data_IF_913672058774
#
_entry.id   IF_913672058774
#
_cell.length_a   1.000
_cell.length_b   1.000
_cell.length_c   1.000
_cell.angle_alpha   90.00
_cell.angle_beta   90.00
_cell.angle_gamma   90.00
#
_symmetry.space_group_name_H-M   'P 1'
#
loop_
_entity.id
_entity.type
_entity.pdbx_description
1 polymer ?
#
# COMPACT_ATOMS: atom_id res chain seq x y z
N UNK A 1 -24.20 -21.64 24.08
CA UNK A 1 -24.74 -20.74 22.73
C UNK A 1 -22.87 -20.32 22.20
N UNK A 2 -22.59 -20.88 20.84
CA UNK A 2 -21.38 -19.97 20.40
C UNK A 2 -22.03 -18.85 20.05
N UNK A 3 -20.81 -17.99 20.29
CA UNK A 3 -20.87 -16.94 19.92
C UNK A 3 -20.55 -16.52 18.63
N UNK A 4 -21.33 -16.38 17.64
CA UNK A 4 -21.40 -16.23 16.71
C UNK A 4 -20.99 -14.99 15.58
N UNK A 5 -20.91 -13.64 16.60
CA UNK A 5 -20.64 -12.33 15.99
C UNK A 5 -20.17 -11.74 16.78
N UNK A 6 -18.90 -11.21 17.23
CA UNK A 6 -18.28 -10.31 17.81
C UNK A 6 -18.49 -8.79 17.14
N UNK A 7 -18.78 -7.77 17.75
CA UNK A 7 -18.43 -6.36 17.14
C UNK A 7 -17.42 -5.37 17.84
N UNK A 8 -16.32 -4.98 17.93
CA UNK A 8 -15.63 -3.89 18.48
C UNK A 8 -15.58 -2.46 17.91
N UNK A 9 -15.66 -1.75 18.48
CA UNK A 9 -15.40 -0.29 17.87
C UNK A 9 -14.42 0.43 19.19
N UNK A 10 -13.78 1.13 18.24
CA UNK A 10 -12.56 2.09 19.20
C UNK A 10 -12.68 3.36 19.05
N UNK A 11 -12.82 4.36 19.16
CA UNK A 11 -13.03 5.45 18.92
C UNK A 11 -12.05 6.57 19.81
N UNK A 12 -10.57 7.06 19.12
CA UNK A 12 -9.61 8.09 20.32
C UNK A 12 -9.85 9.70 19.79
N UNK A 13 -10.12 10.23 20.35
CA UNK A 13 -10.17 11.53 20.21
C UNK A 13 -9.09 12.63 20.25
N UNK A 14 -8.03 13.57 19.48
CA UNK A 14 -7.20 14.57 20.00
C UNK A 14 -7.02 15.11 18.66
N UNK A 15 -5.56 15.61 18.37
CA UNK A 15 -4.40 15.85 17.45
C UNK A 15 -4.43 14.83 16.48
N UNK A 16 -4.45 13.41 17.30
CA UNK A 16 -4.48 12.25 16.00
C UNK A 16 -6.12 11.72 16.45
N UNK A 17 -7.06 11.28 15.60
CA UNK A 17 -7.81 10.61 15.70
C UNK A 17 -8.15 9.38 14.74
N UNK A 18 -8.51 8.44 15.69
CA UNK A 18 -8.80 6.75 15.35
C UNK A 18 -10.12 6.47 15.20
N UNK A 19 -11.16 5.60 14.71
CA UNK A 19 -12.52 5.16 14.72
C UNK A 19 -12.10 4.04 14.05
N UNK A 20 -12.39 2.64 14.74
CA UNK A 20 -12.44 1.34 13.92
C UNK A 20 -13.44 0.62 14.60
N UNK A 21 -14.16 -0.20 13.39
CA UNK A 21 -15.10 -1.06 13.77
C UNK A 21 -15.23 -1.95 13.01
N UNK A 22 -15.20 -3.03 13.62
CA UNK A 22 -15.14 -4.83 13.28
C UNK A 22 -16.14 -5.06 13.95
N UNK A 23 -16.47 -6.18 12.55
CA UNK A 23 -17.28 -6.68 12.97
C UNK A 23 -16.59 -8.91 12.58
N UNK A 24 -16.82 -9.69 13.52
CA UNK A 24 -16.10 -10.62 13.38
C UNK A 24 -17.09 -11.90 13.52
N UNK A 25 -17.28 -12.93 12.70
CA UNK A 25 -17.75 -14.37 12.74
C UNK A 25 -16.46 -15.54 13.02
N UNK A 26 -16.44 -15.88 13.94
CA UNK A 26 -15.25 -16.70 14.06
C UNK A 26 -15.84 -18.46 14.20
N UNK A 27 -17.02 -18.64 13.58
CA UNK A 27 -17.93 -19.79 13.40
C UNK A 27 -17.84 -19.89 11.76
N UNK A 28 -17.70 -18.55 11.01
CA UNK A 28 -17.80 -18.57 9.46
C UNK A 28 -16.28 -18.32 8.78
N UNK A 29 -15.34 -17.77 9.80
CA UNK A 29 -14.06 -17.91 9.74
C UNK A 29 -13.69 -16.48 8.82
N UNK A 30 -14.53 -15.22 9.32
CA UNK A 30 -14.80 -13.96 8.14
C UNK A 30 -14.63 -13.17 9.71
N UNK A 31 -13.98 -11.72 9.05
CA UNK A 31 -14.24 -10.61 9.41
C UNK A 31 -14.54 -9.98 8.62
N UNK A 32 -15.16 -8.92 8.88
CA UNK A 32 -15.69 -7.38 8.41
C UNK A 32 -14.84 -6.29 8.95
N UNK A 33 -14.07 -5.57 8.26
CA UNK A 33 -14.02 -3.66 9.22
C UNK A 33 -15.41 -2.96 8.55
N UNK A 34 -16.19 -2.51 8.84
CA UNK A 34 -17.19 -1.60 8.69
C UNK A 34 -16.35 -0.48 8.42
N UNK A 35 -15.61 0.24 9.32
CA UNK A 35 -15.12 1.41 9.66
C UNK A 35 -13.70 1.28 9.87
N UNK A 36 -13.01 2.67 9.01
CA UNK A 36 -11.41 2.29 9.56
C UNK A 36 -11.20 4.28 9.09
N UNK A 37 -10.70 4.84 10.04
CA UNK A 37 -10.23 6.06 9.62
C UNK A 37 -9.43 6.64 11.05
N UNK A 38 -7.69 6.80 10.55
CA UNK A 38 -6.72 7.31 10.78
C UNK A 38 -6.67 8.24 10.84
N UNK A 39 -6.66 9.63 11.38
CA UNK A 39 -6.19 10.84 10.71
C UNK A 39 -5.36 12.01 11.88
N UNK A 40 -4.16 12.33 11.32
CA UNK A 40 -3.22 13.38 12.02
C UNK A 40 -3.32 14.84 11.91
N UNK A 41 -4.16 15.72 12.31
CA UNK A 41 -3.76 17.28 12.04
C UNK A 41 -2.41 17.62 12.72
N UNK A 42 -1.43 18.03 11.42
CA UNK A 42 -0.16 18.19 11.94
C UNK A 42 -0.19 20.02 10.99
N UNK A 43 0.07 20.60 12.07
CA UNK A 43 0.02 22.38 11.36
C UNK A 43 -1.23 22.38 11.17
N UNK A 44 -1.73 22.79 9.31
CA UNK A 44 -3.08 22.80 9.53
C UNK A 44 -3.68 21.97 7.91
N UNK A 45 -2.98 20.95 7.79
CA UNK A 45 -2.80 19.46 7.22
C UNK A 45 -3.58 18.56 7.65
N UNK A 46 -4.82 18.07 7.35
CA UNK A 46 -4.98 16.73 7.49
C UNK A 46 -4.57 15.73 6.55
N UNK A 47 -3.86 14.92 7.94
CA UNK A 47 -2.73 13.12 6.82
C UNK A 47 -4.08 12.04 7.73
N UNK A 48 -3.99 11.19 6.67
CA UNK A 48 -4.43 9.97 7.46
C UNK A 48 -4.88 9.04 6.10
N UNK A 49 -5.42 7.95 6.97
CA UNK A 49 -6.30 7.36 6.03
C UNK A 49 -8.13 6.76 6.49
N UNK A 50 -8.64 6.92 5.58
CA UNK A 50 -10.42 6.49 5.82
C UNK A 50 -10.85 5.42 4.92
N UNK A 51 -10.94 3.88 5.08
CA UNK A 51 -12.18 3.28 4.23
C UNK A 51 -12.89 3.57 3.97
N UNK A 52 -13.54 3.48 2.61
CA UNK A 52 -14.53 3.96 1.45
C UNK A 52 -15.69 3.46 1.88
N UNK A 53 -15.27 1.99 2.29
CA UNK A 53 -16.83 0.97 2.22
C UNK A 53 -16.35 -0.34 2.96
N UNK A 54 -17.32 -0.82 3.92
CA UNK A 54 -16.52 -1.71 4.49
C UNK A 54 -16.03 -2.96 3.37
N UNK A 55 -15.02 -3.69 4.23
CA UNK A 55 -14.00 -4.80 3.49
C UNK A 55 -14.44 -6.04 4.31
N UNK A 56 -14.71 -7.27 3.32
CA UNK A 56 -14.44 -8.55 4.23
C UNK A 56 -13.08 -8.85 3.56
N UNK A 57 -13.12 -9.91 5.04
CA UNK A 57 -11.00 -10.53 5.46
C UNK A 57 -12.23 -12.17 5.43
N UNK A 58 -11.78 -13.25 4.80
CA UNK A 58 -11.65 -14.39 4.98
C UNK A 58 -10.34 -15.13 5.50
N UNK A 59 -11.09 -16.14 6.48
CA UNK A 59 -9.53 -16.82 7.23
C UNK A 59 -9.73 -17.97 7.81
N UNK A 60 -8.52 -18.83 7.72
CA UNK A 60 -9.22 -20.65 7.80
C UNK A 60 -8.15 -21.25 7.00
N UNK A 61 -8.27 -21.40 6.14
CA UNK A 61 -7.70 -22.09 4.89
C UNK A 61 -7.13 -21.34 3.92
N UNK A 62 -6.98 -20.43 4.52
CA UNK A 62 -6.09 -19.52 3.97
C UNK A 62 -7.01 -17.75 3.73
N UNK A 63 -5.77 -16.59 3.79
CA UNK A 63 -5.93 -15.31 3.92
C UNK A 63 -7.17 -14.65 2.61
N UNK A 64 -8.05 -14.19 2.33
CA UNK A 64 -8.47 -13.07 1.07
C UNK A 64 -9.24 -12.14 2.09
N UNK A 65 -8.62 -11.20 0.87
CA UNK A 65 -9.58 -9.87 1.43
C UNK A 65 -9.92 -9.20 -0.21
N UNK A 66 -11.05 -8.82 0.17
CA UNK A 66 -12.32 -8.70 -1.01
C UNK A 66 -12.23 -7.07 -0.73
N UNK A 67 -11.60 -6.41 -1.94
CA UNK A 67 -12.00 -5.25 -2.63
C UNK A 67 -11.82 -4.26 -1.24
N UNK A 68 -10.46 -3.90 -0.83
CA UNK A 68 -10.36 -3.14 -0.05
C UNK A 68 -10.29 -1.49 -0.66
N UNK A 69 -10.90 -0.39 -0.12
CA UNK A 69 -10.73 0.53 -0.72
C UNK A 69 -10.63 1.90 0.26
N UNK A 70 -9.31 2.54 0.21
CA UNK A 70 -9.38 3.47 1.29
C UNK A 70 -8.81 5.19 0.62
N UNK A 71 -9.55 6.01 1.21
CA UNK A 71 -8.99 7.34 1.03
C UNK A 71 -7.24 7.67 1.56
N UNK A 72 -6.38 8.10 0.57
CA UNK A 72 -5.22 8.51 1.36
C UNK A 72 -5.39 9.99 1.71
N UNK A 73 -5.05 11.01 2.85
CA UNK A 73 -5.42 12.25 3.19
C UNK A 73 -4.06 13.15 2.86
N UNK A 74 -4.04 13.87 2.90
CA UNK A 74 -4.97 14.53 1.99
C UNK A 74 -5.63 14.28 0.77
N UNK A 75 -4.63 13.52 -0.33
CA UNK A 75 -5.24 13.08 -1.60
C UNK A 75 -4.97 11.58 -1.70
N UNK A 76 -5.37 11.23 -2.40
CA UNK A 76 -4.51 9.66 -2.76
C UNK A 76 -5.69 8.70 -2.90
N UNK A 77 -5.69 7.52 -3.52
CA UNK A 77 -6.58 6.33 -3.10
C UNK A 77 -5.67 5.47 -2.78
N UNK A 78 -6.10 4.30 -1.85
CA UNK A 78 -5.34 2.95 -2.25
C UNK A 78 -6.43 1.90 -2.33
N UNK A 79 -6.08 0.70 -3.73
CA UNK A 79 -7.05 -0.30 -3.42
C UNK A 79 -6.44 -1.45 -3.26
N UNK A 80 -6.70 -2.48 -2.62
CA UNK A 80 -6.01 -4.03 -3.00
C UNK A 80 -7.58 -5.35 -2.61
N UNK A 81 -6.93 -5.78 -3.38
CA UNK A 81 -7.61 -7.50 -3.39
C UNK A 81 -7.02 -8.60 -3.51
N UNK A 82 -7.23 -9.66 -2.83
CA UNK A 82 -6.18 -10.61 -2.82
C UNK A 82 -6.89 -11.97 -2.18
N UNK A 83 -6.40 -13.06 -2.48
CA UNK A 83 -6.67 -14.11 -1.59
C UNK A 83 -4.76 -15.32 -1.47
N UNK A 84 -4.20 -15.10 -0.33
CA UNK A 84 -3.24 -16.42 -0.23
C UNK A 84 -3.78 -17.74 0.41
N UNK A 85 -3.80 -18.72 0.01
CA UNK A 85 -3.43 -20.48 0.59
C UNK A 85 -2.39 -20.91 0.29
N UNK A 86 -2.31 -22.37 1.17
CA UNK A 86 -0.98 -23.20 1.20
C UNK A 86 -1.13 -23.18 -0.77
N UNK A 87 -1.54 -23.24 -1.42
CA UNK A 87 -1.73 -23.72 -2.85
C UNK A 87 -1.62 -22.27 -3.76
N UNK A 88 -2.15 -21.41 -3.69
CA UNK A 88 -2.30 -20.07 -4.93
C UNK A 88 -2.32 -18.53 -3.42
N UNK A 89 -1.25 -18.16 -5.00
CA UNK A 89 -1.56 -16.86 -4.43
C UNK A 89 -2.30 -16.21 -5.33
N UNK A 90 -2.53 -14.87 -5.05
CA UNK A 90 -3.73 -13.75 -5.94
C UNK A 90 -3.31 -11.96 -5.26
N UNK A 91 -2.77 -11.36 -5.75
CA UNK A 91 -3.31 -10.08 -4.67
C UNK A 91 -2.77 -8.86 -6.31
N UNK A 92 -3.75 -8.04 -5.93
CA UNK A 92 -3.62 -6.87 -6.36
C UNK A 92 -3.53 -5.79 -5.64
N UNK A 93 -2.81 -4.43 -5.91
CA UNK A 93 -3.15 -3.34 -4.63
C UNK A 93 -2.28 -2.42 -5.91
N UNK A 94 -2.81 -1.31 -5.87
CA UNK A 94 -3.04 0.02 -6.50
C UNK A 94 -3.05 1.45 -5.43
N UNK A 95 -2.27 2.34 -5.80
CA UNK A 95 -1.56 3.42 -5.43
C UNK A 95 -2.00 4.36 -5.96
N UNK A 96 -2.36 5.04 -5.97
CA UNK A 96 -3.02 6.55 -6.87
C UNK A 96 -2.68 7.57 -5.91
N UNK A 97 -1.87 8.87 -6.73
CA UNK A 97 -1.81 10.12 -6.28
C UNK A 97 -1.43 10.59 -4.74
N UNK A 98 -1.05 9.52 -4.41
CA UNK A 98 -0.13 9.77 -2.93
C UNK A 98 0.61 10.45 -2.43
N UNK A 99 0.37 11.62 -1.59
CA UNK A 99 1.73 13.00 -1.75
C UNK A 99 2.86 12.04 -0.71
N UNK A 100 4.30 12.09 -1.11
CA UNK A 100 5.48 11.72 -0.79
C UNK A 100 5.43 12.09 0.43
N UNK A 101 5.03 13.39 0.66
CA UNK A 101 5.58 14.17 2.07
C UNK A 101 4.67 13.73 3.28
N UNK A 102 4.00 12.67 3.27
CA UNK A 102 3.46 11.83 4.33
C UNK A 102 3.98 10.91 5.08
N UNK A 103 4.89 10.95 3.91
CA UNK A 103 6.27 9.89 5.00
C UNK A 103 6.45 10.89 6.18
N UNK A 104 6.53 11.92 6.24
CA UNK A 104 7.03 13.04 7.41
C UNK A 104 6.08 12.42 8.69
N UNK A 105 5.49 11.57 8.45
CA UNK A 105 4.05 11.14 9.96
C UNK A 105 5.18 9.81 10.53
N UNK A 106 6.11 9.61 10.09
CA UNK A 106 7.05 8.54 10.28
C UNK A 106 8.42 8.92 10.62
N UNK A 107 8.99 9.60 9.90
CA UNK A 107 10.23 10.24 10.02
C UNK A 107 10.26 11.14 9.95
N UNK A 108 11.68 12.00 10.76
CA UNK A 108 12.10 13.60 10.81
C UNK A 108 13.20 13.52 9.82
N UNK A 109 13.79 12.60 8.89
CA UNK A 109 14.35 13.10 7.20
C UNK A 109 13.34 14.26 7.11
N UNK A 110 14.37 15.02 5.97
CA UNK A 110 13.45 15.90 5.18
C UNK A 110 12.90 14.85 3.95
N UNK A 111 11.66 15.23 3.77
CA UNK A 111 10.80 14.34 2.82
C UNK A 111 10.40 15.06 1.49
N UNK A 112 11.22 15.24 0.39
CA UNK A 112 10.12 15.81 -0.79
C UNK A 112 8.87 16.09 -0.65
N UNK A 113 8.47 16.70 -1.76
CA UNK A 113 7.12 17.14 -2.24
C UNK A 113 7.11 16.30 -3.40
N UNK A 114 6.34 15.63 -4.10
CA UNK A 114 5.29 15.01 -5.09
C UNK A 114 4.30 14.12 -4.86
N UNK A 115 4.46 13.45 -5.56
CA UNK A 115 3.10 11.86 -6.17
C UNK A 115 3.93 10.86 -6.22
N UNK A 116 3.19 9.86 -5.50
CA UNK A 116 3.76 8.31 -5.56
C UNK A 116 2.33 7.70 -5.96
N UNK A 117 2.59 7.10 -7.09
CA UNK A 117 1.65 6.06 -7.44
C UNK A 117 2.47 4.65 -7.83
N UNK A 118 1.77 3.72 -7.56
CA UNK A 118 1.79 1.95 -6.98
C UNK A 118 1.76 1.14 -7.88
N UNK A 119 1.64 0.20 -8.62
CA UNK A 119 1.02 -0.89 -8.55
C UNK A 119 1.28 -2.21 -8.66
N UNK A 120 0.52 -3.17 -7.81
CA UNK A 120 1.80 -4.36 -7.60
C UNK A 120 0.39 -5.08 -8.31
N UNK A 121 0.78 -6.31 -8.93
CA UNK A 121 0.29 -7.59 -8.99
C UNK A 121 0.91 -8.85 -9.01
N UNK A 122 0.48 -9.72 -7.96
CA UNK A 122 1.19 -10.91 -7.64
C UNK A 122 0.14 -12.23 -7.65
N UNK A 123 0.56 -13.25 -8.93
CA UNK A 123 -0.04 -14.56 -8.76
C UNK A 123 0.92 -15.67 -8.73
N UNK A 124 0.38 -17.21 -8.75
CA UNK A 124 1.18 -18.76 -8.67
C UNK A 124 0.85 -19.04 -7.40
N UNK A 125 2.01 -19.69 -7.11
CA UNK A 125 1.78 -20.06 -5.34
C UNK A 125 3.15 -19.36 -4.54
N UNK A 126 2.97 -19.77 -3.23
CA UNK A 126 3.80 -19.06 -2.30
C UNK A 126 5.57 -19.50 -2.57
N UNK A 127 5.48 -20.65 -3.29
CA UNK A 127 6.67 -21.15 -3.34
C UNK A 127 7.54 -20.44 -4.95
N UNK A 128 6.22 -20.23 -5.61
CA UNK A 128 6.64 -19.97 -6.90
C UNK A 128 6.04 -18.76 -7.90
N UNK A 129 6.30 -17.38 -6.56
CA UNK A 129 5.28 -16.51 -6.89
C UNK A 129 6.10 -15.94 -8.33
N UNK A 130 4.83 -14.73 -9.10
CA UNK A 130 5.00 -14.29 -10.39
C UNK A 130 4.42 -13.20 -9.99
N UNK A 131 4.75 -12.24 -10.66
CA UNK A 131 3.95 -10.46 -10.73
C UNK A 131 4.56 -9.27 -11.60
N UNK A 132 4.31 -8.37 -11.50
CA UNK A 132 4.37 -6.50 -11.63
C UNK A 132 4.97 -6.09 -10.86
N UNK A 133 5.37 -5.14 -10.65
CA UNK A 133 5.27 -3.77 -9.92
C UNK A 133 5.77 -2.34 -10.42
N UNK A 134 4.87 -1.82 -10.56
CA UNK A 134 5.02 -0.30 -11.52
C UNK A 134 4.95 0.62 -10.00
N UNK A 135 5.77 1.68 -10.14
CA UNK A 135 6.07 1.94 -9.49
C UNK A 135 6.36 4.35 -10.29
N UNK A 136 5.67 4.92 -9.81
CA UNK A 136 5.93 6.31 -10.16
C UNK A 136 5.79 7.03 -9.68
N UNK A 137 6.98 8.05 -9.30
CA UNK A 137 7.02 9.22 -8.19
C UNK A 137 7.22 10.22 -9.56
N UNK A 138 6.49 11.59 -9.33
CA UNK A 138 6.30 12.38 -10.13
C UNK A 138 6.01 13.73 -9.26
N UNK A 139 6.83 14.91 -9.78
CA UNK A 139 7.05 16.58 -8.84
C UNK A 139 7.46 16.32 -8.05
N UNK A 140 8.68 15.48 -7.83
CA UNK A 140 9.43 15.24 -6.28
C UNK A 140 10.32 16.27 -6.42
N UNK A 141 10.49 17.35 -5.70
CA UNK A 141 10.89 18.43 -5.36
C UNK A 141 11.42 18.82 -4.01
N UNK A 142 12.33 19.25 -3.27
CA UNK A 142 12.59 19.60 -2.50
C UNK A 142 12.46 21.28 -2.10
N UNK A 143 11.86 20.87 -0.96
CA UNK A 143 11.41 22.96 -1.10
C UNK A 143 12.68 23.61 -0.51
N UNK A 144 13.54 23.69 -0.33
CA UNK A 144 14.82 24.28 -0.61
C UNK A 144 15.76 24.47 -1.63
N UNK A 145 15.45 23.33 -2.39
CA UNK A 145 16.43 23.62 -3.88
C UNK A 145 15.56 24.03 -5.17
N UNK A 146 16.96 24.80 -5.99
CA UNK A 146 16.15 25.39 -7.41
C UNK A 146 16.20 24.56 -8.32
N UNK A 147 16.57 23.25 -8.10
CA UNK A 147 16.20 22.16 -9.04
C UNK A 147 15.03 22.18 -9.93
N UNK A 148 14.52 21.78 -10.83
CA UNK A 148 13.78 21.37 -11.80
C UNK A 148 12.73 20.06 -10.62
N UNK A 149 11.69 19.79 -10.72
CA UNK A 149 11.33 18.82 -10.12
C UNK A 149 11.53 17.66 -11.06
N UNK A 150 11.70 16.95 -10.42
CA UNK A 150 12.34 15.07 -10.78
C UNK A 150 10.99 13.91 -10.60
N UNK A 151 11.12 12.91 -11.83
CA UNK A 151 10.52 12.38 -11.80
C UNK A 151 11.33 10.88 -12.06
N UNK A 152 10.70 9.45 -11.08
CA UNK A 152 11.13 8.50 -11.45
C UNK A 152 10.22 7.10 -11.43
N UNK A 153 10.63 6.38 -12.52
CA UNK A 153 9.39 4.87 -12.90
C UNK A 153 10.55 3.85 -12.40
N UNK A 154 9.50 2.90 -12.10
CA UNK A 154 10.61 1.97 -11.75
C UNK A 154 9.31 1.00 -11.82
N UNK A 155 9.92 -0.13 -12.96
CA UNK A 155 9.10 -1.18 -13.36
C UNK A 155 9.81 -2.11 -13.00
N UNK A 156 9.12 -3.17 -12.01
CA UNK A 156 9.63 -4.36 -11.67
C UNK A 156 8.93 -5.59 -11.98
N UNK A 157 9.60 -7.10 -12.41
CA UNK A 157 9.29 -8.09 -12.90
C UNK A 157 9.39 -9.30 -11.87
N UNK A 158 8.66 -9.76 -11.49
CA UNK A 158 9.18 -11.48 -10.38
C UNK A 158 8.65 -12.34 -10.88
N UNK A 159 9.68 -13.63 -11.28
CA UNK A 159 9.58 -14.52 -11.96
C UNK A 159 10.91 -15.85 -10.84
N UNK A 160 9.48 -16.41 -10.33
CA UNK A 160 9.67 -17.94 -9.60
C UNK A 160 10.99 -17.56 -8.76
N UNK A 161 12.46 -16.90 -9.27
CA UNK A 161 13.73 -17.15 -8.43
C UNK A 161 14.29 -15.75 -8.81
N UNK A 162 13.62 -14.48 -9.46
CA UNK A 162 14.67 -13.59 -9.58
C UNK A 162 13.51 -12.18 -9.74
N UNK A 163 13.87 -10.87 -9.24
CA UNK A 163 13.03 -9.83 -9.19
C UNK A 163 13.88 -9.17 -10.30
N UNK A 164 13.29 -8.58 -11.39
CA UNK A 164 14.22 -7.72 -12.07
C UNK A 164 13.74 -6.05 -12.22
N UNK A 165 14.36 -5.39 -11.64
CA UNK A 165 13.75 -3.89 -11.65
C UNK A 165 14.70 -3.10 -12.80
N UNK A 166 13.96 -2.28 -13.79
CA UNK A 166 14.21 -1.58 -14.57
C UNK A 166 13.42 0.22 -14.29
N UNK A 167 15.06 1.14 -13.28
CA UNK A 167 14.49 2.59 -13.35
C UNK A 167 14.85 3.58 -14.03
N UNK A 168 14.22 4.02 -14.05
CA UNK A 168 14.22 5.71 -15.08
C UNK A 168 13.99 6.65 -14.31
N UNK A 169 15.39 7.67 -14.45
CA UNK A 169 14.46 8.91 -13.84
C UNK A 169 15.01 9.87 -14.72
N UNK A 170 14.46 11.10 -14.62
CA UNK A 170 14.38 12.23 -15.27
C UNK A 170 14.56 13.46 -14.24
N UNK A 171 14.88 14.98 -14.73
CA UNK A 171 14.78 15.88 -14.07
C UNK A 171 16.01 16.27 -13.01
N UNK A 172 16.66 14.87 -12.88
CA UNK A 172 18.00 14.79 -11.89
C UNK A 172 19.14 15.36 -12.38
N UNK A 173 19.50 15.55 -14.10
CA UNK A 173 20.35 15.95 -14.29
C UNK A 173 20.24 16.29 -16.09
N UNK A 174 21.38 16.36 -17.26
CA UNK A 174 21.00 17.22 -18.23
C UNK A 174 20.61 15.90 -19.10
N UNK A 175 20.09 14.76 -18.62
CA UNK A 175 19.69 13.67 -19.82
C UNK A 175 19.05 12.81 -18.31
N UNK A 176 18.13 11.92 -19.10
CA UNK A 176 17.25 10.89 -18.46
C UNK A 176 18.38 9.59 -18.11
N UNK A 177 18.93 9.09 -16.85
CA UNK A 177 19.13 7.63 -16.78
C UNK A 177 18.23 6.78 -16.27
N UNK A 178 19.11 5.62 -16.85
CA UNK A 178 18.43 4.12 -16.57
C UNK A 178 18.77 3.39 -16.59
N UNK A 179 18.82 2.46 -15.68
CA UNK A 179 19.10 1.45 -14.67
C UNK A 179 18.41 0.23 -14.38
N UNK A 180 19.30 -0.92 -14.77
CA UNK A 180 18.60 -2.17 -14.30
C UNK A 180 18.99 -3.32 -13.10
N UNK A 181 18.27 -3.93 -12.45
CA UNK A 181 18.72 -4.48 -11.03
C UNK A 181 17.89 -5.61 -11.40
N UNK A 182 18.74 -6.98 -11.05
CA UNK A 182 18.68 -8.04 -11.14
C UNK A 182 18.92 -8.67 -9.53
N UNK A 183 17.49 -9.03 -8.63
CA UNK A 183 17.75 -9.84 -7.29
C UNK A 183 17.11 -11.42 -7.39
N UNK A 184 18.42 -11.95 -7.11
CA UNK A 184 18.01 -13.20 -6.78
C UNK A 184 17.18 -13.65 -5.74
N UNK A 185 16.04 -14.45 -5.70
CA UNK A 185 15.14 -14.60 -4.62
C UNK A 185 15.18 -16.10 -4.37
N UNK A 186 14.90 -16.52 -3.33
CA UNK A 186 14.34 -17.97 -3.17
C UNK A 186 13.20 -17.63 -2.43
N UNK A 187 12.37 -18.72 -2.65
CA UNK A 187 11.24 -18.68 -1.65
C UNK A 187 10.83 -19.85 -1.20
N UNK A 188 10.89 -20.47 -0.04
CA UNK A 188 10.34 -21.78 0.75
C UNK A 188 9.33 -21.45 1.42
N UNK A 189 8.41 -22.57 0.65
CA UNK A 189 7.11 -22.99 1.47
C UNK A 189 7.26 -23.14 3.01
N UNK A 190 7.04 -23.18 4.17
CA UNK A 190 6.94 -23.84 5.39
C UNK A 190 5.86 -23.93 5.74
#
# INVERSE_FOLDING_TARGET
GSLKRLQASVALQGKTSADIGLALDIAGQKAQVERLTFTDRRKRTLVGVRLNRPVNIAFGNGLSVDNLDLSVLPQGTLTALGSLDGRKLALEARLRDVAINMARLFTDVPVPDGLLNAAIALSGTPSQPRGTLDVSLRNIAFPESDMPPAAVDINGTLQSSALVLNVKTDGMGTSPATGTLSLPLSFSAS
#
